data_IF_246891135116
#
_entry.id   IF_246891135116
#
_cell.length_a   1.000
_cell.length_b   1.000
_cell.length_c   1.000
_cell.angle_alpha   90.00
_cell.angle_beta   90.00
_cell.angle_gamma   90.00
#
_symmetry.space_group_name_H-M   'P 1'
#
loop_
_entity.id
_entity.type
_entity.pdbx_description
1 polymer ?
#
# COMPACT_ATOMS: atom_id res chain seq x y z
N UNK A 1 -0.19 21.39 47.12
CA UNK A 1 -0.20 19.78 46.93
C UNK A 1 -0.44 19.70 45.40
N UNK A 2 1.05 19.48 44.53
CA UNK A 2 1.01 19.08 43.19
C UNK A 2 0.05 17.64 42.95
N UNK A 3 -0.87 17.30 42.48
CA UNK A 3 -0.96 15.74 42.10
C UNK A 3 0.29 15.28 40.95
N UNK A 4 1.26 14.66 42.01
CA UNK A 4 1.90 13.19 41.12
C UNK A 4 1.50 12.93 39.72
N UNK A 5 2.52 12.84 38.73
CA UNK A 5 2.10 12.00 37.94
C UNK A 5 2.37 10.66 38.26
N UNK A 6 1.62 9.38 37.76
CA UNK A 6 1.95 8.10 38.10
C UNK A 6 3.07 7.80 36.68
N UNK A 7 4.26 7.44 36.86
CA UNK A 7 4.65 6.69 35.35
C UNK A 7 4.29 5.23 35.51
N UNK A 8 4.43 4.75 34.41
CA UNK A 8 4.14 3.02 34.05
C UNK A 8 2.98 2.14 34.12
N UNK A 9 1.65 2.70 33.24
CA UNK A 9 0.92 1.84 32.58
C UNK A 9 1.94 0.95 31.80
N UNK A 10 2.36 -0.41 31.98
CA UNK A 10 2.88 -1.66 31.65
C UNK A 10 2.11 -2.11 30.48
N UNK A 11 2.49 -2.62 29.40
CA UNK A 11 1.86 -3.24 28.50
C UNK A 11 2.00 -4.47 27.69
N UNK A 12 1.95 -5.66 28.57
CA UNK A 12 2.19 -6.76 28.45
C UNK A 12 1.60 -7.62 27.38
N UNK A 13 0.28 -7.57 27.31
CA UNK A 13 -0.26 -8.45 26.82
C UNK A 13 -0.85 -8.39 25.28
N UNK A 14 0.00 -7.06 24.47
CA UNK A 14 -0.28 -7.00 23.57
C UNK A 14 0.90 -7.57 22.04
N UNK A 15 1.89 -8.10 22.79
CA UNK A 15 3.12 -7.98 21.78
C UNK A 15 3.95 -9.35 21.73
N UNK A 16 3.59 -10.36 22.46
CA UNK A 16 4.47 -11.83 23.10
C UNK A 16 3.57 -12.73 22.39
N UNK A 17 4.52 -13.28 21.96
CA UNK A 17 4.63 -14.75 22.03
C UNK A 17 6.30 -15.43 21.42
N UNK A 18 7.34 -15.77 22.12
CA UNK A 18 8.50 -15.87 21.49
C UNK A 18 8.20 -17.44 20.57
N UNK A 19 8.80 -17.18 19.42
CA UNK A 19 9.16 -18.43 18.72
C UNK A 19 10.61 -18.65 18.17
N UNK A 20 10.76 -19.89 18.17
CA UNK A 20 12.15 -20.14 18.50
C UNK A 20 12.95 -19.31 16.89
N UNK A 21 14.02 -18.90 17.00
CA UNK A 21 14.90 -18.40 15.83
C UNK A 21 15.31 -19.47 15.00
N UNK A 22 14.89 -20.07 14.36
CA UNK A 22 15.39 -20.84 12.95
C UNK A 22 16.05 -19.51 12.21
N UNK A 23 16.68 -20.01 11.36
CA UNK A 23 17.76 -19.10 10.46
C UNK A 23 16.61 -18.18 9.53
N UNK A 24 16.31 -17.15 9.77
CA UNK A 24 15.61 -16.92 9.09
C UNK A 24 15.72 -16.13 7.37
N UNK A 25 14.88 -16.75 6.65
CA UNK A 25 14.67 -15.96 5.24
C UNK A 25 14.95 -14.61 5.09
N UNK A 26 15.62 -13.62 5.00
CA UNK A 26 15.64 -12.42 5.14
C UNK A 26 15.19 -11.76 3.53
N UNK A 27 13.90 -12.43 3.13
CA UNK A 27 13.22 -12.29 1.77
C UNK A 27 11.99 -11.28 2.51
N UNK A 28 11.54 -10.16 1.60
CA UNK A 28 10.63 -9.81 1.44
C UNK A 28 9.65 -9.66 0.49
N UNK A 29 8.38 -10.21 0.74
CA UNK A 29 7.50 -10.46 0.16
C UNK A 29 6.70 -9.10 -0.60
N UNK A 30 6.56 -9.55 -2.46
CA UNK A 30 5.89 -8.18 -2.65
C UNK A 30 4.74 -8.58 -3.57
N UNK A 31 3.78 -7.71 -3.65
CA UNK A 31 2.69 -7.89 -5.28
C UNK A 31 3.65 -7.95 -6.15
N UNK A 32 3.66 -9.11 -6.97
CA UNK A 32 4.23 -9.06 -8.42
C UNK A 32 3.77 -8.71 -9.19
N UNK A 33 4.24 -8.79 -10.50
CA UNK A 33 5.15 -9.52 -10.87
C UNK A 33 6.41 -8.56 -10.90
N UNK A 34 7.87 -8.93 -11.04
CA UNK A 34 9.06 -8.29 -11.16
C UNK A 34 8.82 -6.94 -11.95
N UNK A 35 9.52 -5.62 -11.74
CA UNK A 35 8.89 -4.67 -12.59
C UNK A 35 7.58 -3.55 -11.91
N UNK A 36 6.97 -4.25 -11.43
CA UNK A 36 5.57 -3.76 -10.70
C UNK A 36 6.15 -2.65 -10.10
N UNK A 37 5.05 -1.17 -9.80
CA UNK A 37 5.32 -0.55 -8.56
C UNK A 37 5.69 -0.44 -7.63
N UNK A 38 4.80 -1.92 -7.07
CA UNK A 38 5.10 -2.40 -5.40
C UNK A 38 6.55 -2.85 -5.23
N UNK A 39 7.30 -3.67 -6.50
CA UNK A 39 8.67 -3.59 -6.48
C UNK A 39 9.34 -2.28 -6.62
N UNK A 40 9.16 -1.08 -7.27
CA UNK A 40 9.72 -0.12 -6.91
C UNK A 40 9.56 0.78 -5.51
N UNK A 41 8.32 -0.02 -5.15
CA UNK A 41 8.30 0.76 -3.41
C UNK A 41 9.20 0.01 -1.97
N UNK A 42 9.82 -0.75 -2.88
CA UNK A 42 10.65 -1.89 -2.27
C UNK A 42 11.99 -0.52 -1.65
N UNK A 43 12.43 0.36 -2.69
CA UNK A 43 13.49 1.21 -2.20
C UNK A 43 13.17 2.19 -1.17
N UNK A 44 11.71 2.54 -1.00
CA UNK A 44 11.39 3.30 -0.11
C UNK A 44 11.12 2.71 1.46
N UNK A 45 11.47 1.29 1.53
CA UNK A 45 11.32 0.64 2.76
C UNK A 45 12.35 0.29 3.49
N UNK A 46 13.64 0.56 2.69
CA UNK A 46 15.02 -0.03 3.20
C UNK A 46 15.04 -1.69 3.23
N UNK A 47 14.56 -1.51 1.96
CA UNK A 47 14.76 -3.35 1.52
C UNK A 47 15.71 -3.51 0.87
N UNK A 48 16.27 -4.64 1.32
CA UNK A 48 17.94 -5.18 0.72
C UNK A 48 17.49 -5.19 -0.61
N UNK A 49 18.27 -4.68 -1.64
CA UNK A 49 18.22 -5.92 -2.93
C UNK A 49 18.93 -6.82 -2.92
N UNK A 50 18.00 -7.69 -3.75
CA UNK A 50 17.75 -9.06 -3.35
C UNK A 50 17.75 -10.05 -2.45
N UNK A 51 16.83 -9.04 -1.97
CA UNK A 51 16.06 -9.48 0.12
C UNK A 51 14.57 -9.58 -0.41
N UNK A 52 14.75 -9.84 -1.74
CA UNK A 52 12.66 -9.70 -2.50
C UNK A 52 12.44 -10.58 -3.42
N UNK A 53 10.94 -11.12 -2.83
CA UNK A 53 10.28 -12.07 -3.79
C UNK A 53 8.84 -12.07 -4.13
N UNK A 54 8.74 -11.61 -5.61
CA UNK A 54 7.51 -11.51 -6.34
C UNK A 54 6.41 -12.69 -5.61
N UNK A 55 5.21 -12.34 -5.79
CA UNK A 55 3.64 -13.44 -4.58
C UNK A 55 2.78 -12.96 -5.94
N UNK A 56 2.03 -13.83 -6.73
CA UNK A 56 0.67 -13.45 -7.64
C UNK A 56 -0.22 -13.20 -7.32
N UNK A 57 -0.21 -12.71 -5.55
CA UNK A 57 -1.37 -12.05 -5.18
C UNK A 57 -1.09 -11.38 -3.68
N UNK A 58 -1.80 -10.32 -3.23
CA UNK A 58 -1.57 -9.74 -2.13
C UNK A 58 -1.57 -10.43 -0.65
N UNK A 59 -2.96 -11.22 -0.88
CA UNK A 59 -3.26 -12.46 0.41
C UNK A 59 -1.86 -13.31 0.18
N UNK A 60 -1.36 -14.17 -0.57
CA UNK A 60 -0.12 -14.91 -0.93
C UNK A 60 1.30 -14.32 -0.26
N UNK A 61 1.23 -12.61 -0.66
CA UNK A 61 2.62 -11.99 0.03
C UNK A 61 2.29 -12.25 1.82
N UNK A 62 1.20 -11.68 2.31
CA UNK A 62 1.01 -11.78 3.47
C UNK A 62 0.79 -13.16 4.22
N UNK A 63 0.06 -13.70 3.43
CA UNK A 63 0.28 -15.35 4.06
C UNK A 63 2.20 -16.18 4.39
N UNK A 64 2.54 -16.11 3.40
CA UNK A 64 4.28 -15.92 3.71
C UNK A 64 4.93 -15.05 4.65
N UNK A 65 4.35 -14.08 5.24
CA UNK A 65 4.74 -12.94 6.39
C UNK A 65 3.92 -14.46 7.51
N UNK A 66 2.82 -14.73 7.80
CA UNK A 66 1.89 -15.27 8.44
C UNK A 66 2.98 -16.39 9.12
N UNK A 67 3.06 -17.39 7.84
CA UNK A 67 4.15 -18.31 7.76
C UNK A 67 5.19 -18.93 8.05
N UNK A 68 5.82 -16.78 8.26
CA UNK A 68 7.50 -17.27 8.23
C UNK A 68 8.34 -17.41 7.17
N UNK A 69 7.97 -17.51 5.96
CA UNK A 69 8.36 -18.12 4.81
C UNK A 69 8.95 -16.25 4.31
N UNK A 70 8.37 -15.61 5.04
CA UNK A 70 9.02 -13.93 4.28
C UNK A 70 9.09 -13.33 5.77
N UNK A 71 9.68 -12.13 5.63
CA UNK A 71 10.20 -11.29 7.17
C UNK A 71 8.96 -10.45 7.05
N UNK A 72 9.02 -9.34 5.76
CA UNK A 72 7.90 -8.56 5.40
C UNK A 72 7.18 -9.02 4.40
N UNK A 73 5.91 -8.27 4.26
CA UNK A 73 5.46 -8.20 2.72
C UNK A 73 5.49 -6.74 2.34
N UNK A 74 5.35 -6.36 0.85
CA UNK A 74 5.05 -4.96 0.60
C UNK A 74 3.66 -4.79 0.20
N UNK A 75 2.92 -4.18 0.19
CA UNK A 75 1.94 -4.12 -0.43
C UNK A 75 1.15 -3.20 -0.72
N UNK A 76 0.13 -2.76 -2.32
CA UNK A 76 -0.28 -1.19 -2.22
C UNK A 76 -1.62 -0.93 -1.48
N UNK A 77 -1.78 0.19 -0.48
CA UNK A 77 -2.61 0.47 0.51
C UNK A 77 -3.95 1.37 -0.31
N UNK A 78 -3.26 2.51 -0.91
CA UNK A 78 -4.20 3.62 -1.38
C UNK A 78 -3.51 4.35 -2.72
N UNK A 79 -4.14 4.72 -3.53
CA UNK A 79 -4.48 5.33 -4.64
C UNK A 79 -4.69 6.65 -4.82
N UNK A 80 -3.52 7.68 -5.04
CA UNK A 80 -4.34 9.10 -5.19
C UNK A 80 -5.91 9.18 -6.24
N UNK A 81 -6.06 8.23 -6.83
CA UNK A 81 -7.00 8.75 -8.05
C UNK A 81 -8.18 7.74 -7.74
N UNK A 82 -7.45 6.87 -7.17
CA UNK A 82 -8.71 5.35 -7.32
C UNK A 82 -8.99 5.00 -5.74
N UNK A 83 -8.38 5.69 -4.67
CA UNK A 83 -8.23 5.34 -3.32
C UNK A 83 -7.48 4.18 -2.87
N UNK A 84 -8.63 3.38 -1.60
CA UNK A 84 -7.79 2.19 -1.34
C UNK A 84 -7.79 1.20 -1.74
N UNK A 85 -6.57 0.60 -1.82
CA UNK A 85 -6.42 -1.02 -2.49
C UNK A 85 -7.33 -2.31 -1.31
N UNK A 86 -8.33 -1.85 -2.02
CA UNK A 86 -9.67 -3.15 -1.37
C UNK A 86 -9.00 -4.43 -0.89
N UNK A 87 -7.95 -4.97 -1.94
CA UNK A 87 -7.15 -6.65 -1.51
C UNK A 87 -6.31 -5.96 -0.22
N UNK A 88 -5.55 -5.03 0.01
CA UNK A 88 -4.97 -4.93 0.89
C UNK A 88 -5.39 -4.52 2.30
N UNK A 89 -6.31 -3.75 2.08
CA UNK A 89 -7.34 -3.66 3.13
C UNK A 89 -7.85 -4.77 3.81
N UNK A 90 -8.89 -5.17 2.69
CA UNK A 90 -9.26 -6.68 2.97
C UNK A 90 -8.75 -7.67 4.06
N UNK A 91 -7.52 -8.10 3.51
CA UNK A 91 -6.73 -8.64 3.94
C UNK A 91 -6.11 -8.88 5.15
N UNK A 92 -5.56 -7.10 5.92
CA UNK A 92 -5.18 -7.03 6.62
C UNK A 92 -6.76 -6.42 7.84
N UNK A 93 -7.75 -6.47 7.58
CA UNK A 93 -8.62 -5.84 8.73
C UNK A 93 -9.05 -7.46 9.38
N UNK A 94 -8.90 -8.43 8.88
CA UNK A 94 -8.98 -9.64 9.41
C UNK A 94 -8.16 -10.44 9.51
N UNK A 95 -6.82 -9.58 10.02
CA UNK A 95 -5.91 -10.13 10.68
C UNK A 95 -5.02 -9.46 12.16
N UNK A 96 -4.95 -11.10 12.42
CA UNK A 96 -4.65 -10.28 14.12
C UNK A 96 -3.07 -10.74 14.35
N UNK A 97 -2.14 -11.44 13.31
CA UNK A 97 -1.26 -11.62 13.78
C UNK A 97 0.02 -10.81 12.49
N UNK A 98 -0.53 -9.87 12.01
CA UNK A 98 0.05 -8.84 11.52
C UNK A 98 0.04 -7.39 11.83
N UNK A 99 0.82 -6.78 11.15
CA UNK A 99 0.83 -5.17 11.57
C UNK A 99 1.65 -4.64 10.20
N UNK A 100 1.27 -3.29 9.84
CA UNK A 100 2.00 -2.09 9.31
C UNK A 100 3.24 -1.99 10.24
N UNK A 101 4.42 -1.80 9.15
CA UNK A 101 5.61 -1.40 10.13
C UNK A 101 6.66 0.09 9.67
N UNK A 102 5.75 0.78 8.66
CA UNK A 102 6.18 1.53 7.28
C UNK A 102 5.12 1.47 6.36
N UNK A 103 5.83 2.68 5.63
CA UNK A 103 5.19 3.32 4.23
C UNK A 103 5.80 4.08 3.50
N UNK A 104 5.62 4.16 2.04
CA UNK A 104 6.23 4.32 1.26
C UNK A 104 5.04 5.33 0.15
N UNK A 105 5.36 6.35 -0.21
CA UNK A 105 4.90 6.98 -1.47
C UNK A 105 5.63 7.02 -2.71
N UNK A 106 4.97 6.19 -3.88
CA UNK A 106 5.31 6.29 -5.25
C UNK A 106 4.90 7.46 -6.22
N UNK A 107 5.31 8.40 -6.53
CA UNK A 107 4.14 8.80 -7.96
C UNK A 107 4.45 7.84 -9.00
N UNK A 108 3.59 7.89 -9.71
CA UNK A 108 2.67 6.93 -10.67
C UNK A 108 3.07 8.06 -12.25
N UNK A 109 3.64 7.28 -12.98
CA UNK A 109 3.61 7.45 -14.20
C UNK A 109 3.76 6.74 -15.30
N UNK A 110 2.99 7.00 -16.05
CA UNK A 110 2.86 6.05 -17.40
C UNK A 110 3.52 6.51 -18.26
N UNK A 111 3.82 5.10 -19.11
CA UNK A 111 4.30 5.45 -20.66
C UNK A 111 3.94 4.52 -21.35
N UNK A 112 3.47 4.43 -22.90
CA UNK A 112 3.31 4.00 -23.71
C UNK A 112 4.81 3.76 -24.64
N UNK A 113 4.95 2.40 -24.51
CA UNK A 113 6.58 1.73 -25.25
C UNK A 113 5.50 0.67 -25.78
N UNK A 114 6.08 0.37 -27.27
CA UNK A 114 6.62 -0.74 -28.82
C UNK A 114 7.68 -1.32 -28.66
N UNK A 115 7.63 -2.64 -29.19
CA UNK A 115 8.55 -3.73 -29.79
C UNK A 115 9.44 -2.44 -30.55
N UNK A 116 11.07 -3.26 -30.37
CA UNK A 116 12.14 -2.43 -31.09
C UNK A 116 11.94 -2.59 -32.46
N UNK A 117 12.06 -1.27 -33.11
CA UNK A 117 11.79 -1.03 -34.64
C UNK A 117 9.71 -0.77 -34.74
N UNK A 118 9.01 -0.88 -33.80
CA UNK A 118 7.74 -0.56 -33.80
C UNK A 118 7.47 1.40 -33.50
N UNK A 119 6.15 1.39 -34.23
CA UNK A 119 6.16 3.01 -34.16
C UNK A 119 4.67 2.98 -33.43
N UNK A 120 4.21 4.30 -33.01
CA UNK A 120 2.74 4.59 -32.89
C UNK A 120 1.43 4.42 -34.12
N UNK A 121 1.93 4.61 -35.15
CA UNK A 121 1.44 4.00 -36.32
C UNK A 121 0.92 2.34 -36.54
N UNK A 122 1.78 2.01 -36.27
CA UNK A 122 1.12 0.28 -36.16
C UNK A 122 0.89 -0.24 -35.08
N UNK A 123 0.60 0.40 -33.67
CA UNK A 123 0.24 -0.02 -32.54
C UNK A 123 -2.06 -0.57 -33.18
N UNK A 124 -1.93 -1.90 -32.99
CA UNK A 124 -3.53 -2.12 -33.08
C UNK A 124 -4.04 -2.87 -31.61
N UNK A 125 -3.13 -3.40 -30.47
CA UNK A 125 -3.55 -3.33 -29.39
C UNK A 125 -2.95 -2.85 -28.10
N UNK A 126 -3.49 -1.88 -27.20
CA UNK A 126 -2.45 -1.92 -25.60
C UNK A 126 -2.97 -2.69 -24.87
N UNK A 127 -1.76 -3.63 -24.18
CA UNK A 127 -2.05 -4.25 -23.08
C UNK A 127 -1.61 -3.26 -21.86
N UNK A 128 -2.21 -3.52 -21.05
CA UNK A 128 -1.96 -2.84 -19.51
C UNK A 128 -2.71 -3.47 -18.37
N UNK A 129 -2.65 -3.01 -17.37
CA UNK A 129 -3.75 -3.54 -16.21
C UNK A 129 -4.77 -2.54 -16.38
N UNK A 130 -6.38 -2.57 -16.23
CA UNK A 130 -7.47 -2.08 -16.30
C UNK A 130 -7.56 -0.57 -15.66
N UNK A 131 -6.64 -0.50 -15.00
CA UNK A 131 -6.78 0.81 -13.96
C UNK A 131 -5.75 1.75 -14.17
N UNK A 132 -4.27 1.21 -14.82
CA UNK A 132 -3.46 1.96 -15.78
C UNK A 132 -4.09 2.80 -16.99
N UNK A 133 -5.69 1.87 -17.89
CA UNK A 133 -6.25 1.96 -18.90
C UNK A 133 -6.70 3.01 -18.91
N UNK A 134 -7.50 3.20 -17.64
CA UNK A 134 -9.08 4.01 -17.24
C UNK A 134 -7.85 5.34 -16.68
N UNK A 135 -6.71 5.05 -16.49
CA UNK A 135 -5.95 6.43 -16.35
C UNK A 135 -4.90 7.51 -17.58
N UNK A 136 -5.35 6.53 -18.43
CA UNK A 136 -4.81 6.69 -19.52
C UNK A 136 -5.46 7.08 -20.74
N UNK A 137 -7.52 6.54 -20.30
CA UNK A 137 -8.11 6.95 -21.49
C UNK A 137 -8.18 8.06 -22.59
N UNK A 138 -8.03 9.23 -21.93
CA UNK A 138 -7.95 9.87 -22.44
C UNK A 138 -6.92 10.36 -23.60
N UNK A 139 -5.56 10.29 -23.46
CA UNK A 139 -4.38 9.86 -24.67
C UNK A 139 -4.85 8.83 -25.43
N UNK A 140 -5.35 7.56 -25.03
CA UNK A 140 -5.28 6.44 -25.93
C UNK A 140 -6.65 7.02 -26.66
N UNK A 141 -7.66 7.15 -26.68
CA UNK A 141 -9.21 7.95 -27.47
C UNK A 141 -8.06 8.82 -28.12
N UNK A 142 -7.58 9.83 -28.16
CA UNK A 142 -7.16 10.68 -29.16
C UNK A 142 -5.64 9.90 -29.88
N UNK A 143 -5.16 9.68 -29.40
CA UNK A 143 -3.85 8.53 -30.61
C UNK A 143 -3.78 7.90 -30.87
N UNK A 144 -4.77 6.98 -30.48
CA UNK A 144 -4.74 5.73 -30.71
C UNK A 144 -6.14 5.00 -30.63
N UNK A 145 -6.83 5.58 -31.78
CA UNK A 145 -8.11 5.39 -31.41
C UNK A 145 -9.35 3.96 -32.43
N UNK A 146 -8.24 3.45 -32.81
CA UNK A 146 -8.48 1.76 -33.74
C UNK A 146 -7.33 0.88 -32.62
N UNK A 147 -7.03 1.58 -31.50
CA UNK A 147 -6.06 0.05 -31.44
C UNK A 147 -7.42 -0.41 -29.57
N UNK A 148 -7.26 -1.74 -30.09
CA UNK A 148 -7.71 -2.57 -28.78
C UNK A 148 -7.41 -2.57 -27.60
N UNK A 149 -8.02 -2.01 -26.09
CA UNK A 149 -7.41 -2.41 -25.13
C UNK A 149 -7.39 -4.15 -24.96
N UNK A 150 -6.13 -4.53 -24.46
CA UNK A 150 -6.24 -6.03 -23.77
C UNK A 150 -5.96 -5.48 -22.49
N UNK A 151 -6.58 -6.18 -21.77
CA UNK A 151 -6.61 -6.61 -20.31
C UNK A 151 -5.61 -7.16 -19.58
N UNK A 152 -4.62 -6.58 -19.48
CA UNK A 152 -3.47 -7.71 -18.35
C UNK A 152 -3.14 -7.62 -16.67
N UNK A 153 -3.05 -8.74 -16.03
CA UNK A 153 -3.16 -9.00 -14.69
C UNK A 153 -1.98 -7.63 -13.54
N UNK A 154 -1.46 -7.08 -14.86
CA UNK A 154 -0.70 -5.95 -14.17
C UNK A 154 0.54 -5.57 -15.61
N UNK A 155 0.55 -3.98 -14.84
CA UNK A 155 1.33 -3.24 -15.97
C UNK A 155 2.76 -3.97 -16.58
N UNK A 156 3.25 -4.54 -15.19
CA UNK A 156 4.59 -5.09 -15.55
C UNK A 156 4.05 -6.55 -16.33
N UNK A 157 3.30 -7.12 -16.21
CA UNK A 157 3.01 -8.18 -17.10
C UNK A 157 2.36 -7.99 -18.52
N UNK A 158 1.84 -6.99 -18.43
CA UNK A 158 1.75 -6.20 -20.03
C UNK A 158 3.01 -5.86 -20.54
N UNK A 159 4.25 -5.53 -19.95
CA UNK A 159 5.40 -4.73 -20.53
C UNK A 159 6.21 -6.44 -20.80
N UNK A 160 6.21 -7.19 -19.97
CA UNK A 160 6.46 -8.62 -20.34
C UNK A 160 6.08 -9.24 -21.20
N UNK A 161 4.93 -8.96 -21.19
CA UNK A 161 4.34 -9.99 -22.69
C UNK A 161 4.66 -9.33 -24.03
N UNK A 162 4.82 -8.15 -24.27
CA UNK A 162 4.80 -7.38 -25.50
C UNK A 162 6.53 -7.24 -25.68
N UNK A 163 7.16 -7.65 -24.53
CA UNK A 163 8.91 -7.54 -24.96
C UNK A 163 8.77 -8.92 -25.16
N UNK A 164 8.11 -9.80 -25.20
CA UNK A 164 8.57 -11.41 -24.93
C UNK A 164 7.75 -11.67 -26.44
N UNK A 165 6.75 -11.51 -27.13
CA UNK A 165 6.33 -12.04 -28.17
C UNK A 165 6.86 -11.08 -29.14
N UNK A 166 6.85 -9.41 -28.71
CA UNK A 166 7.84 -8.89 -29.58
C UNK A 166 6.88 -8.19 -31.41
N UNK A 167 5.57 -8.38 -30.97
CA UNK A 167 4.53 -8.34 -31.86
C UNK A 167 4.50 -6.76 -32.60
N UNK A 168 5.07 -6.13 -33.78
CA UNK A 168 5.02 -5.39 -33.72
C UNK A 168 3.43 -4.11 -33.83
N UNK A 169 2.43 -4.68 -33.74
CA UNK A 169 0.94 -4.07 -33.42
C UNK A 169 0.59 -4.13 -32.21
N UNK A 170 1.21 -4.43 -31.94
CA UNK A 170 1.18 -4.42 -29.75
C UNK A 170 2.04 -3.17 -29.10
N UNK A 171 1.20 -2.95 -27.83
CA UNK A 171 1.98 -1.89 -27.48
C UNK A 171 1.74 -1.68 -25.81
N UNK A 172 2.45 -1.51 -24.86
CA UNK A 172 2.28 -1.39 -23.51
C UNK A 172 2.59 -0.49 -22.90
N UNK A 173 1.33 0.10 -22.18
CA UNK A 173 1.27 0.69 -21.03
C UNK A 173 2.15 0.56 -19.56
N UNK A 174 3.10 0.81 -19.39
CA UNK A 174 3.93 0.89 -17.94
C UNK A 174 4.42 1.88 -17.48
N UNK A 175 5.17 1.77 -16.23
CA UNK A 175 6.63 2.31 -15.90
C UNK A 175 7.68 2.81 -16.68
N UNK A 176 8.46 3.74 -17.56
CA UNK A 176 9.12 4.31 -17.98
C UNK A 176 10.33 2.97 -17.63
N UNK A 177 10.19 2.66 -16.30
CA UNK A 177 11.69 1.58 -16.22
C UNK A 177 11.16 0.45 -15.92
N UNK A 178 10.17 0.29 -16.13
CA UNK A 178 9.49 -1.01 -16.45
C UNK A 178 9.17 -1.59 -17.66
N UNK A 179 9.56 -0.72 -18.78
CA UNK A 179 9.40 -0.99 -20.34
C UNK A 179 10.90 -1.07 -20.74
N UNK A 180 11.41 0.00 -20.59
CA UNK A 180 13.07 -0.59 -20.43
C UNK A 180 13.40 -1.84 -19.97
N UNK A 181 13.31 -1.94 -18.21
CA UNK A 181 13.25 -3.69 -17.99
C UNK A 181 13.30 -4.69 -19.32
N UNK A 182 11.94 -4.50 -19.71
CA UNK A 182 11.46 -5.60 -20.92
C UNK A 182 12.08 -5.03 -22.34
N UNK A 183 12.80 -4.42 -22.63
CA UNK A 183 13.39 -4.16 -23.87
C UNK A 183 12.46 -3.43 -24.82
N UNK A 184 11.81 -2.32 -24.33
CA UNK A 184 10.54 -1.92 -25.25
C UNK A 184 10.78 -0.41 -25.38
N UNK A 185 10.65 0.07 -26.34
CA UNK A 185 11.06 1.55 -27.22
C UNK A 185 9.77 2.59 -26.64
N UNK A 186 9.88 3.31 -25.76
CA UNK A 186 8.85 4.68 -25.50
C UNK A 186 8.99 5.12 -26.38
N UNK A 187 7.51 5.43 -26.80
CA UNK A 187 7.00 6.08 -28.09
C UNK A 187 6.36 7.07 -27.45
N UNK A 188 5.81 7.49 -25.82
CA UNK A 188 5.14 8.18 -25.83
C UNK A 188 5.10 8.17 -23.92
N UNK A 189 5.65 9.51 -23.29
CA UNK A 189 5.79 9.39 -22.04
C UNK A 189 4.52 10.19 -21.79
N UNK A 190 4.09 10.37 -20.58
CA UNK A 190 3.59 10.98 -19.30
C UNK A 190 1.80 11.40 -19.89
N UNK A 191 1.02 10.06 -20.13
CA UNK A 191 0.00 9.77 -20.73
C UNK A 191 -0.84 9.29 -19.75
N UNK A 192 -0.59 9.79 -18.32
CA UNK A 192 -1.68 9.77 -17.63
C UNK A 192 -2.49 10.58 -17.22
N UNK A 193 -3.61 11.00 -16.82
CA UNK A 193 -4.19 11.92 -17.15
C UNK A 193 -4.54 12.89 -16.00
N UNK A 194 -3.18 11.93 -14.45
CA UNK A 194 -2.99 13.06 -13.07
C UNK A 194 -1.13 12.53 -13.25
N UNK A 195 -0.87 13.60 -13.20
CA UNK A 195 1.02 13.61 -12.82
C UNK A 195 1.31 13.65 -11.54
N UNK A 196 0.08 14.10 -11.09
CA UNK A 196 0.29 14.04 -9.56
C UNK A 196 -0.26 12.90 -8.56
N UNK A 197 -0.22 11.64 -9.77
CA UNK A 197 -1.06 10.68 -9.38
C UNK A 197 0.25 9.76 -8.53
N UNK A 198 -0.29 9.35 -7.09
CA UNK A 198 0.76 8.79 -6.51
C UNK A 198 -0.17 7.23 -5.87
N UNK A 199 0.76 6.52 -5.19
CA UNK A 199 0.52 5.49 -4.58
C UNK A 199 1.18 4.69 -3.57
N UNK A 200 0.48 4.84 -2.77
CA UNK A 200 0.89 4.56 -0.55
C UNK A 200 1.10 2.66 -0.94
N UNK A 201 2.22 2.58 -0.44
CA UNK A 201 2.71 0.94 -0.12
C UNK A 201 2.96 1.04 1.44
N UNK A 202 2.34 0.10 2.14
CA UNK A 202 2.79 -0.58 3.07
C UNK A 202 3.67 -1.58 3.60
N UNK A 203 4.13 -1.41 4.40
CA UNK A 203 5.29 -2.47 5.14
C UNK A 203 4.91 -3.70 6.25
N UNK A 204 4.13 -4.55 5.79
CA UNK A 204 3.82 -5.24 6.95
C UNK A 204 4.48 -6.27 6.85
N UNK A 205 4.32 -7.01 8.47
CA UNK A 205 5.55 -7.68 9.11
C UNK A 205 4.33 -8.47 10.24
N UNK A 206 5.06 -9.79 11.01
CA UNK A 206 4.37 -10.29 11.89
C UNK A 206 4.11 -9.31 12.87
N UNK A 207 2.97 -9.15 14.15
CA UNK A 207 2.96 -8.64 14.82
C UNK A 207 4.15 -8.58 16.06
N UNK A 208 3.72 -7.18 16.28
CA UNK A 208 5.25 -6.68 17.27
C UNK A 208 5.34 -5.29 17.67
N UNK A 209 5.74 -5.34 19.13
CA UNK A 209 5.38 -4.05 19.16
C UNK A 209 6.54 -2.54 18.09
N UNK A 210 5.98 -1.31 18.08
CA UNK A 210 6.24 -0.95 17.47
C UNK A 210 7.21 -0.07 17.38
N UNK A 211 7.61 0.80 16.82
CA UNK A 211 8.96 1.32 16.64
C UNK A 211 9.03 2.55 18.02
N UNK A 212 10.30 2.78 18.29
CA UNK A 212 9.96 4.58 19.27
C UNK A 212 9.07 5.40 18.32
N UNK A 213 8.23 6.08 18.94
CA UNK A 213 7.76 7.49 18.30
C UNK A 213 8.64 7.84 17.64
N UNK A 214 8.39 8.59 16.26
CA UNK A 214 9.07 9.49 15.49
C UNK A 214 8.92 10.98 15.46
N UNK A 215 7.53 11.34 16.14
CA UNK A 215 6.96 12.12 15.95
C UNK A 215 6.26 13.03 14.82
N UNK A 216 6.36 12.48 13.76
CA UNK A 216 5.71 12.06 12.55
C UNK A 216 4.87 10.77 12.14
N UNK A 217 4.27 9.89 12.97
CA UNK A 217 4.10 8.79 12.87
C UNK A 217 2.64 8.69 12.00
N UNK A 218 2.27 7.26 11.95
CA UNK A 218 0.25 7.19 11.11
C UNK A 218 0.17 6.31 12.38
N UNK A 219 -1.03 5.84 12.48
CA UNK A 219 -1.52 4.89 13.57
C UNK A 219 -2.51 4.04 12.41
N UNK A 220 -2.34 3.03 12.42
CA UNK A 220 -4.14 2.39 11.86
C UNK A 220 -4.61 0.99 12.99
N UNK A 221 -6.06 1.81 12.81
CA UNK A 221 -6.72 0.30 13.63
C UNK A 221 -8.14 -0.15 12.97
N UNK A 222 -8.47 -0.91 13.18
CA UNK A 222 -9.93 -1.85 12.76
C UNK A 222 -10.87 -2.36 13.74
N UNK A 223 -11.84 -1.63 13.34
CA UNK A 223 -13.12 -1.15 14.41
C UNK A 223 -13.91 -1.82 14.22
N UNK A 224 -14.35 -2.92 14.46
CA UNK A 224 -15.45 -3.76 13.95
C UNK A 224 -16.78 -3.24 14.78
N UNK A 225 -18.02 -2.50 14.06
CA UNK A 225 -19.34 -2.16 14.49
C UNK A 225 -19.94 -3.66 15.08
N UNK A 226 -21.29 -2.87 15.34
CA UNK A 226 -22.55 -3.54 16.22
C UNK A 226 -23.53 -3.51 14.71
N UNK A 227 -23.71 -2.37 14.43
CA UNK A 227 -24.18 -2.12 13.29
C UNK A 227 -25.39 -1.46 13.76
N UNK A 228 -24.78 -0.14 14.88
CA UNK A 228 -26.00 0.84 15.68
C UNK A 228 -25.23 2.29 14.80
N UNK A 229 -25.73 2.95 14.00
CA UNK A 229 -25.07 4.23 13.61
C UNK A 229 -24.57 4.90 14.90
N UNK A 230 -25.11 5.08 15.92
CA UNK A 230 -24.41 5.74 16.95
C UNK A 230 -23.22 5.10 17.30
N UNK A 231 -22.38 3.90 16.96
CA UNK A 231 -21.62 3.35 17.21
C UNK A 231 -20.19 3.84 16.53
N UNK A 232 -20.44 4.23 15.43
CA UNK A 232 -19.42 5.24 14.30
C UNK A 232 -19.15 6.59 15.02
N UNK A 233 -20.38 6.98 15.40
CA UNK A 233 -19.91 8.53 16.02
C UNK A 233 -19.42 8.40 17.17
N UNK A 234 -19.59 7.56 18.07
CA UNK A 234 -18.97 7.10 20.16
C UNK A 234 -17.21 6.93 19.13
N UNK A 235 -17.35 6.28 18.08
CA UNK A 235 -16.02 5.87 18.12
C UNK A 235 -14.90 7.16 17.25
N UNK A 236 -15.71 7.73 16.44
CA UNK A 236 -15.14 9.34 16.20
C UNK A 236 -15.06 10.11 17.18
N UNK A 237 -15.69 10.25 18.12
CA UNK A 237 -15.54 11.26 19.28
C UNK A 237 -15.09 10.76 20.52
N UNK A 238 -13.87 9.73 20.41
CA UNK A 238 -12.32 9.60 21.20
C UNK A 238 -11.54 10.34 20.40
N UNK A 239 -11.75 10.24 19.19
CA UNK A 239 -10.63 11.18 18.37
C UNK A 239 -10.90 12.62 18.54
N UNK A 240 -12.05 12.99 18.51
CA UNK A 240 -12.02 14.73 18.59
C UNK A 240 -11.60 15.31 19.91
N UNK A 241 -12.38 14.48 21.18
CA UNK A 241 -11.81 14.64 22.34
C UNK A 241 -10.42 14.37 22.99
N UNK A 242 -9.78 13.60 22.29
CA UNK A 242 -8.61 13.73 22.44
C UNK A 242 -7.66 14.39 21.39
N UNK A 243 -8.13 15.73 20.33
CA UNK A 243 -7.74 15.97 19.57
C UNK A 243 -6.50 15.25 18.56
N UNK A 244 -6.52 13.82 18.37
CA UNK A 244 -6.20 13.03 17.55
C UNK A 244 -6.77 13.20 15.85
N UNK A 245 -5.67 14.05 14.57
CA UNK A 245 -6.34 13.76 13.81
C UNK A 245 -6.35 12.84 13.10
N UNK A 246 -7.69 12.33 12.39
CA UNK A 246 -7.65 11.23 11.35
C UNK A 246 -7.44 11.73 10.07
N UNK A 247 -6.67 10.74 9.76
CA UNK A 247 -6.36 10.96 7.94
C UNK A 247 -7.09 10.15 7.35
N UNK A 248 -7.74 8.75 7.48
CA UNK A 248 -8.19 7.92 6.89
C UNK A 248 -9.66 7.32 7.77
N UNK A 249 -11.13 7.27 7.11
CA UNK A 249 -11.82 6.15 7.61
C UNK A 249 -12.56 5.69 6.95
N UNK A 250 -12.29 4.39 6.53
CA UNK A 250 -12.78 3.34 5.50
C UNK A 250 -13.93 1.72 6.09
N UNK A 251 -15.25 2.29 5.85
CA UNK A 251 -16.34 1.47 5.87
C UNK A 251 -15.35 0.08 5.30
N UNK A 252 -15.74 -1.39 5.92
CA UNK A 252 -15.63 -2.64 4.85
C UNK A 252 -16.68 -3.37 5.80
N UNK A 253 -17.09 -4.55 5.17
CA UNK A 253 -18.25 -5.65 5.38
C UNK A 253 -17.20 -6.42 6.27
N UNK A 254 -17.65 -6.69 7.37
CA UNK A 254 -17.02 -7.54 8.25
C UNK A 254 -17.05 -8.70 7.90
N UNK A 255 -17.95 -9.63 6.85
CA UNK A 255 -17.71 -11.46 6.71
C UNK A 255 -19.06 -11.33 7.33
N UNK A 256 -19.48 -11.29 8.29
CA UNK A 256 -20.44 -11.41 9.15
C UNK A 256 -21.72 -11.62 8.86
N UNK A 257 -22.30 -11.42 7.77
CA UNK A 257 -23.61 -11.25 7.02
C UNK A 257 -24.22 -9.63 6.19
N UNK A 258 -24.75 -9.51 5.89
CA UNK A 258 -25.52 -8.23 5.77
C UNK A 258 -25.74 -7.06 7.13
N UNK A 259 -25.18 -6.17 7.24
CA UNK A 259 -25.21 -5.04 8.35
C UNK A 259 -24.44 -5.04 9.43
N UNK A 260 -23.29 -6.43 8.70
CA UNK A 260 -22.15 -5.88 9.58
C UNK A 260 -21.28 -4.98 9.33
N UNK A 261 -20.19 -4.13 9.74
CA UNK A 261 -19.08 -3.00 8.92
C UNK A 261 -18.19 -2.98 9.95
N UNK A 262 -16.81 -3.10 9.63
CA UNK A 262 -15.69 -2.78 10.02
C UNK A 262 -15.49 -1.14 10.01
N UNK A 263 -14.61 -1.09 10.91
CA UNK A 263 -14.46 0.38 10.15
C UNK A 263 -12.38 0.68 10.21
N UNK A 264 -11.64 0.72 9.07
CA UNK A 264 -10.37 0.93 9.08
C UNK A 264 -9.88 2.37 9.03
N UNK A 265 -9.56 2.70 10.24
CA UNK A 265 -9.41 4.22 10.77
C UNK A 265 -7.76 4.64 10.81
N UNK A 266 -7.20 5.58 10.29
CA UNK A 266 -6.06 5.81 10.40
C UNK A 266 -5.55 7.28 10.79
N UNK A 267 -4.80 7.53 12.00
CA UNK A 267 -4.79 9.04 12.44
C UNK A 267 -3.10 8.90 12.85
N UNK A 268 -2.84 10.31 12.89
CA UNK A 268 -1.41 11.04 13.38
C UNK A 268 -1.33 10.57 14.37
N UNK A 269 0.00 10.41 14.71
CA UNK A 269 0.98 9.86 16.05
C UNK A 269 0.80 8.24 16.38
N UNK A 270 1.65 8.29 17.41
CA UNK A 270 1.95 7.24 17.96
C UNK A 270 1.59 6.11 19.22
N UNK A 271 1.37 5.05 19.17
CA UNK A 271 0.62 4.56 20.34
C UNK A 271 1.19 5.06 21.57
N UNK A 272 2.51 4.66 21.71
CA UNK A 272 3.61 5.30 22.81
C UNK A 272 3.44 6.72 23.17
N UNK A 273 2.62 7.76 22.21
CA UNK A 273 1.94 8.86 22.52
C UNK A 273 1.00 8.64 23.37
N UNK A 274 0.44 9.92 24.42
CA UNK A 274 -0.62 9.66 25.38
C UNK A 274 -1.68 10.22 24.65
N UNK A 275 -1.90 11.48 23.38
CA UNK A 275 -3.11 11.31 23.12
C UNK A 275 -3.79 9.93 21.78
N UNK A 276 -2.71 9.64 20.95
CA UNK A 276 -3.28 8.05 20.60
C UNK A 276 -3.38 7.00 21.82
N UNK A 277 -2.84 6.66 22.44
CA UNK A 277 -2.40 6.01 23.57
C UNK A 277 -4.13 5.63 24.40
N UNK A 278 -4.26 7.08 24.76
CA UNK A 278 -5.89 7.38 25.27
C UNK A 278 -6.94 6.62 24.09
N UNK A 279 -6.88 7.18 22.58
CA UNK A 279 -7.95 6.71 21.98
C UNK A 279 -8.13 5.18 21.82
N UNK A 280 -6.50 4.49 21.67
CA UNK A 280 -6.82 3.17 21.84
C UNK A 280 -7.23 2.41 22.99
N UNK A 281 -6.90 2.91 24.16
CA UNK A 281 -7.36 2.37 25.38
C UNK A 281 -9.31 2.63 25.57
N UNK A 282 -9.56 3.67 25.03
CA UNK A 282 -10.98 4.19 25.49
C UNK A 282 -11.43 3.31 24.13
N UNK A 283 -11.08 2.78 22.89
CA UNK A 283 -11.66 2.20 22.22
C UNK A 283 -12.03 0.70 22.84
N UNK A 284 -11.20 0.19 23.17
CA UNK A 284 -10.65 -1.24 23.40
C UNK A 284 -11.77 -1.53 24.76
N UNK A 285 -11.57 -0.39 25.81
CA UNK A 285 -12.94 -0.74 26.59
C UNK A 285 -14.59 -1.22 26.17
N UNK A 286 -14.70 0.25 24.91
CA UNK A 286 -15.76 -0.30 24.43
C UNK A 286 -15.88 -1.64 23.62
N UNK A 287 -14.86 -1.92 22.94
CA UNK A 287 -15.05 -2.89 21.85
C UNK A 287 -13.44 -3.70 22.12
N UNK A 288 -13.77 -4.81 22.80
CA UNK A 288 -12.49 -5.54 23.19
C UNK A 288 -11.84 -6.68 21.50
N UNK A 289 -12.64 -6.63 19.84
CA UNK A 289 -12.26 -6.60 19.36
C UNK A 289 -11.34 -5.85 18.02
N UNK A 290 -11.28 -4.92 18.74
CA UNK A 290 -10.38 -4.15 17.94
C UNK A 290 -8.96 -4.30 17.37
N UNK A 291 -8.50 -4.48 16.23
CA UNK A 291 -7.56 -5.09 15.68
C UNK A 291 -6.49 -3.15 15.41
N UNK A 292 -5.27 -3.70 16.32
CA UNK A 292 -4.42 -2.63 16.34
C UNK A 292 -3.61 -2.86 15.28
N UNK A 293 -3.32 -2.29 14.29
CA UNK A 293 -2.31 -2.55 12.97
C UNK A 293 -1.01 -1.95 12.76
N UNK A 294 -0.71 -0.74 13.75
CA UNK A 294 0.46 0.03 13.92
C UNK A 294 0.88 1.04 14.31
N UNK A 295 1.67 0.99 14.56
CA UNK A 295 2.21 2.84 14.80
C UNK A 295 3.46 2.84 13.80
N UNK A 296 3.78 3.57 12.64
CA UNK A 296 4.88 3.66 12.11
C UNK A 296 5.06 5.05 11.21
N UNK A 297 6.39 5.16 11.20
CA UNK A 297 6.66 6.65 10.67
C UNK A 297 6.09 7.00 9.19
N UNK A 298 5.48 7.74 9.03
CA UNK A 298 4.72 8.48 8.06
C UNK A 298 5.83 9.17 6.66
N UNK A 299 4.96 8.63 5.80
CA UNK A 299 6.08 8.72 4.69
C UNK A 299 5.56 10.11 4.22
N UNK A 300 6.55 11.18 3.93
CA UNK A 300 6.29 12.24 3.53
C UNK A 300 6.91 12.26 1.98
N UNK A 301 6.43 12.99 0.74
CA UNK A 301 6.78 13.58 -0.09
C UNK A 301 7.84 14.64 0.24
N UNK A 302 9.03 14.50 0.06
CA UNK A 302 10.32 15.26 -0.24
C UNK A 302 10.28 16.13 -1.11
N UNK A 303 9.56 17.50 -0.69
CA UNK A 303 8.93 18.28 -1.78
C UNK A 303 10.36 19.42 -1.99
N UNK A 304 11.60 18.63 -1.70
CA UNK A 304 12.92 19.54 -1.90
C UNK A 304 13.26 19.42 -3.57
N UNK A 305 13.00 20.77 -3.66
CA UNK A 305 13.56 20.73 -5.80
C UNK A 305 15.13 20.14 -5.64
N UNK A 306 15.26 19.16 -6.81
CA UNK A 306 15.89 18.39 -6.57
C UNK A 306 17.68 19.50 -6.82
N UNK A 307 18.36 18.71 -5.86
CA UNK A 307 19.69 19.70 -6.22
C UNK A 307 20.17 19.36 -6.94
N UNK A 308 20.09 20.00 -8.43
CA UNK A 308 20.58 19.40 -9.43
C UNK A 308 22.15 19.41 -9.54
N UNK A 309 22.65 18.55 -9.48
CA UNK A 309 23.71 18.25 -10.34
C UNK A 309 24.36 19.19 -11.02
N UNK A 310 25.13 20.56 -10.08
CA UNK A 310 25.85 21.49 -11.51
C UNK A 310 27.13 20.61 -11.57
N UNK A 311 27.30 20.33 -12.65
CA UNK A 311 28.74 19.78 -13.69
C UNK A 311 29.68 20.68 -13.54
#
# INVERSE_FOLDING_TARGET
MTPRCLPGASWPDLWDSPTPRRLRPMTTAYLGPSGSFTEAALAGLEVRSGAAAPYPSVRQALDAVRSGTAEAAVVPWENSVEGAVNASVDALAHSENLCITGETLLPVQFALAVPPGGSLSSVRRVLTHPHAHAQCRTWTDIHLPHADFVASSSTAQAAREVGTSRAPSSAAIASPKTLARYGLDVVAQSIGARPDAVTRFVKVARRKRPSLPTGSDRSTLVVPLAGKVSDLHDVLHEFVRTSVPLTSVLSRPSGAGFGGYSFLLECEGHIDEPPVGSVVAALRRRNSRIVFLGSYPRAEFDNSPARGKTL
#
